data_IF_055804620817
#
_entry.id   IF_055804620817
#
_cell.length_a   1.000
_cell.length_b   1.000
_cell.length_c   1.000
_cell.angle_alpha   90.00
_cell.angle_beta   90.00
_cell.angle_gamma   90.00
#
_symmetry.space_group_name_H-M   'P 1'
#
loop_
_entity.id
_entity.type
_entity.pdbx_description
1 polymer ?
#
# COMPACT_ATOMS: atom_id res chain seq x y z
N UNK A 1 19.13 -47.15 15.53
CA UNK A 1 17.80 -45.56 16.08
C UNK A 1 17.36 -45.34 15.06
N UNK A 2 16.23 -44.91 14.88
CA UNK A 2 14.99 -44.56 13.60
C UNK A 2 14.53 -42.96 14.20
N UNK A 3 14.83 -42.36 13.95
CA UNK A 3 14.05 -41.07 14.09
C UNK A 3 13.07 -40.72 13.46
N UNK A 4 12.78 -41.19 12.14
CA UNK A 4 11.95 -41.35 11.39
C UNK A 4 10.55 -40.49 12.09
N UNK A 5 9.72 -40.95 12.67
CA UNK A 5 8.18 -40.01 12.87
C UNK A 5 8.02 -38.87 13.69
N UNK A 6 9.58 -38.68 14.33
CA UNK A 6 9.46 -37.03 14.97
C UNK A 6 9.99 -36.03 13.82
N UNK A 7 10.40 -36.20 12.72
CA UNK A 7 11.08 -35.00 11.58
C UNK A 7 9.57 -34.84 10.73
N UNK A 8 8.97 -36.39 10.18
CA UNK A 8 7.71 -36.53 9.89
C UNK A 8 6.25 -35.18 10.66
N UNK A 9 6.45 -35.66 11.70
CA UNK A 9 5.73 -34.74 12.53
C UNK A 9 6.19 -33.57 12.61
N UNK A 10 6.92 -33.17 13.41
CA UNK A 10 7.56 -31.55 13.02
C UNK A 10 7.72 -30.99 11.46
N UNK A 11 7.84 -31.32 10.31
CA UNK A 11 7.53 -30.97 9.36
C UNK A 11 5.90 -30.31 9.04
N UNK A 12 5.41 -31.81 9.32
CA UNK A 12 3.81 -31.38 9.48
C UNK A 12 3.14 -30.37 10.62
N UNK A 13 3.71 -30.28 11.56
CA UNK A 13 3.60 -28.69 12.49
C UNK A 13 3.64 -27.66 12.06
N UNK A 14 5.41 -27.46 11.89
CA UNK A 14 5.68 -26.47 10.50
C UNK A 14 4.52 -25.52 9.58
N UNK A 15 4.46 -26.86 8.52
CA UNK A 15 3.41 -26.54 7.34
C UNK A 15 2.13 -26.28 7.69
N UNK A 16 1.72 -26.67 8.75
CA UNK A 16 0.41 -25.97 9.11
C UNK A 16 0.36 -24.46 9.72
N UNK A 17 1.87 -23.92 10.69
CA UNK A 17 2.31 -22.58 11.36
C UNK A 17 2.32 -22.00 9.69
N UNK A 18 2.60 -22.22 8.82
CA UNK A 18 2.90 -21.23 7.49
C UNK A 18 1.61 -21.51 6.67
N UNK A 19 0.54 -21.88 7.04
CA UNK A 19 -0.88 -21.15 6.42
C UNK A 19 -1.27 -20.13 7.50
N UNK A 20 -0.62 -19.06 7.88
CA UNK A 20 -1.07 -17.68 8.55
C UNK A 20 -2.43 -17.47 7.84
N UNK A 21 -3.35 -18.05 8.18
CA UNK A 21 -4.52 -16.89 8.32
C UNK A 21 -4.42 -16.09 7.31
N UNK A 22 -4.79 -15.52 6.14
CA UNK A 22 -5.05 -13.94 5.28
C UNK A 22 -5.46 -13.27 6.08
N UNK A 23 -4.87 -12.24 7.02
CA UNK A 23 -5.57 -11.51 7.55
C UNK A 23 -6.54 -10.81 6.39
N UNK A 24 -7.79 -10.87 6.56
CA UNK A 24 -9.58 -10.24 6.19
C UNK A 24 -9.68 -9.11 6.89
N UNK A 25 -10.17 -7.77 6.07
CA UNK A 25 -10.25 -6.61 7.18
C UNK A 25 -11.68 -7.15 7.47
N UNK A 26 -11.95 -7.01 8.78
CA UNK A 26 -13.20 -7.32 9.44
C UNK A 26 -14.22 -6.66 9.79
N UNK A 27 -13.96 -5.57 9.10
CA UNK A 27 -14.92 -4.39 8.10
C UNK A 27 -14.48 -3.62 6.91
N UNK A 28 -14.96 -3.32 6.38
CA UNK A 28 -15.02 -2.46 4.88
C UNK A 28 -15.47 -0.96 5.54
N UNK A 29 -15.29 0.22 4.81
CA UNK A 29 -15.61 1.27 5.43
C UNK A 29 -17.24 1.13 4.83
N UNK A 30 -18.13 1.91 5.55
CA UNK A 30 -19.59 1.94 4.98
C UNK A 30 -19.69 2.90 3.74
N UNK A 31 -18.60 4.04 3.50
CA UNK A 31 -18.70 4.41 2.25
C UNK A 31 -17.40 4.89 1.56
N UNK A 32 -17.19 4.65 0.48
CA UNK A 32 -16.35 4.62 -0.67
C UNK A 32 -16.21 5.92 -1.55
N UNK A 33 -15.59 6.07 -2.50
CA UNK A 33 -14.98 6.73 -3.34
C UNK A 33 -16.32 6.93 -4.52
N UNK A 34 -16.89 5.83 -4.75
CA UNK A 34 -17.92 5.43 -5.60
C UNK A 34 -19.47 5.39 -4.93
N UNK A 35 -19.50 6.19 -3.80
CA UNK A 35 -20.57 6.33 -3.13
C UNK A 35 -21.69 7.30 -3.22
N UNK A 36 -22.92 7.42 -3.36
CA UNK A 36 -23.67 8.13 -3.45
C UNK A 36 -23.56 9.59 -2.30
N UNK A 37 -23.21 9.12 -1.66
CA UNK A 37 -22.75 10.42 -0.39
C UNK A 37 -21.44 11.10 -0.41
N UNK A 38 -20.41 10.85 -1.47
CA UNK A 38 -19.88 10.89 -1.39
C UNK A 38 -18.98 12.35 -2.52
N UNK A 39 -18.19 13.26 -1.37
CA UNK A 39 -18.21 14.45 -2.62
C UNK A 39 -17.74 14.40 -4.07
N UNK A 40 -17.96 15.01 -4.81
CA UNK A 40 -16.80 15.41 -6.04
C UNK A 40 -16.06 15.43 -6.02
N UNK A 41 -14.71 14.11 -6.51
CA UNK A 41 -13.52 14.57 -6.58
C UNK A 41 -13.23 15.89 -7.37
N UNK A 42 -12.15 16.57 -6.97
CA UNK A 42 -11.33 17.73 -7.83
C UNK A 42 -10.98 17.63 -9.18
N UNK A 43 -11.93 18.66 -10.02
CA UNK A 43 -11.18 18.19 -12.10
C UNK A 43 -10.15 18.67 -12.02
N UNK A 44 -9.34 17.46 -12.99
CA UNK A 44 -7.59 18.00 -13.24
C UNK A 44 -7.76 17.40 -14.59
N UNK A 45 -6.72 18.13 -14.97
CA UNK A 45 -6.16 17.88 -16.39
C UNK A 45 -5.22 16.88 -16.85
N UNK A 46 -5.95 15.40 -16.86
CA UNK A 46 -4.65 14.06 -16.91
C UNK A 46 -3.76 14.17 -17.46
N UNK A 47 -3.64 15.31 -18.55
CA UNK A 47 -2.68 15.52 -19.49
C UNK A 47 -1.46 15.84 -19.53
N UNK A 48 -1.16 16.08 -18.18
CA UNK A 48 -0.26 17.23 -17.76
C UNK A 48 1.28 16.23 -17.73
N UNK A 49 0.75 14.96 -17.25
CA UNK A 49 1.98 14.19 -16.78
C UNK A 49 2.28 13.63 -18.32
N UNK A 50 1.49 13.70 -19.66
CA UNK A 50 2.13 13.39 -21.01
C UNK A 50 2.63 14.87 -21.82
N UNK A 51 2.44 15.89 -21.31
CA UNK A 51 2.42 17.77 -21.71
C UNK A 51 3.39 18.02 -21.15
N UNK A 52 3.85 17.62 -20.16
CA UNK A 52 5.16 18.05 -19.31
C UNK A 52 6.06 17.69 -18.35
N UNK A 53 7.06 17.82 -18.29
CA UNK A 53 8.16 17.29 -17.05
C UNK A 53 7.56 17.98 -15.66
N UNK A 54 7.94 16.37 -14.84
CA UNK A 54 7.57 16.81 -13.08
C UNK A 54 8.49 17.45 -12.84
N UNK A 55 8.04 18.79 -11.47
CA UNK A 55 8.72 19.22 -10.76
C UNK A 55 10.33 18.83 -10.09
N UNK A 56 11.49 19.65 -10.52
CA UNK A 56 12.38 18.75 -9.37
C UNK A 56 12.14 18.84 -7.85
N UNK A 57 12.77 18.21 -7.04
CA UNK A 57 12.32 18.15 -5.46
C UNK A 57 12.84 19.50 -4.94
N UNK A 58 11.85 20.26 -4.59
CA UNK A 58 11.83 21.43 -3.95
C UNK A 58 11.30 22.64 -4.58
N UNK A 59 10.63 21.85 -5.81
CA UNK A 59 9.95 22.89 -6.66
C UNK A 59 8.14 23.21 -6.80
N UNK A 60 7.48 23.71 -6.99
CA UNK A 60 6.15 23.79 -6.71
C UNK A 60 5.66 23.01 -7.71
N UNK A 61 4.53 21.50 -6.81
CA UNK A 61 3.99 20.88 -7.82
C UNK A 61 2.90 21.37 -8.54
N UNK A 62 1.89 22.60 -8.48
CA UNK A 62 1.48 23.16 -9.36
C UNK A 62 0.05 21.96 -9.77
N UNK A 63 -0.12 21.26 -10.86
CA UNK A 63 -0.83 20.41 -11.33
C UNK A 63 -0.55 19.15 -11.20
N UNK A 64 0.49 18.65 -10.79
CA UNK A 64 0.92 17.53 -10.42
C UNK A 64 0.42 16.82 -9.24
N UNK A 65 -0.88 16.65 -8.91
CA UNK A 65 -1.91 15.58 -8.44
C UNK A 65 -0.82 14.52 -7.42
N UNK A 66 -1.12 14.42 -6.55
CA UNK A 66 -0.21 13.36 -5.81
C UNK A 66 1.25 13.61 -5.34
N UNK A 67 1.49 14.81 -5.85
CA UNK A 67 2.93 15.02 -5.75
C UNK A 67 2.88 16.21 -4.29
N UNK A 68 1.64 16.96 -4.09
CA UNK A 68 1.65 18.22 -3.42
C UNK A 68 1.31 17.43 -1.98
N UNK A 69 2.55 18.27 -1.26
CA UNK A 69 2.72 17.55 0.38
C UNK A 69 1.28 17.09 1.35
N UNK A 70 0.60 18.32 1.10
CA UNK A 70 -0.60 18.36 2.30
C UNK A 70 -1.69 17.73 1.57
N UNK A 71 -1.87 16.47 0.64
CA UNK A 71 -2.94 16.12 0.52
C UNK A 71 -3.06 13.91 1.18
N UNK A 72 -3.30 14.25 2.62
CA UNK A 72 -3.55 13.06 3.54
C UNK A 72 -3.28 11.73 2.81
N UNK A 73 -1.70 11.74 2.65
CA UNK A 73 -1.57 10.19 2.46
C UNK A 73 -0.76 10.29 4.01
N UNK A 74 -0.94 10.02 4.57
CA UNK A 74 -0.15 9.28 5.86
C UNK A 74 0.65 8.49 5.73
N UNK A 75 1.91 8.94 5.66
CA UNK A 75 3.54 8.52 5.29
C UNK A 75 3.41 6.67 5.39
N UNK A 76 3.33 6.08 4.31
CA UNK A 76 3.13 5.02 4.35
C UNK A 76 4.90 4.51 5.73
N UNK A 77 4.83 3.99 6.63
CA UNK A 77 6.07 3.53 7.48
C UNK A 77 6.91 2.39 6.62
N UNK A 78 7.55 2.51 5.90
CA UNK A 78 8.37 2.15 4.84
C UNK A 78 9.52 2.36 4.37
N UNK A 79 10.14 3.63 4.68
CA UNK A 79 11.36 4.14 4.42
C UNK A 79 12.59 3.43 4.77
N UNK A 80 13.04 2.46 3.76
CA UNK A 80 14.70 1.75 3.38
C UNK A 80 15.57 3.07 3.47
N UNK A 81 16.25 2.91 4.93
CA UNK A 81 18.00 3.30 4.76
C UNK A 81 18.64 2.94 4.15
N UNK A 82 19.38 3.65 3.16
CA UNK A 82 20.65 3.76 2.34
C UNK A 82 21.61 4.36 3.16
N UNK A 83 22.64 3.30 3.96
CA UNK A 83 23.86 3.89 4.37
C UNK A 83 24.73 3.74 3.49
N UNK A 84 25.60 5.08 3.80
CA UNK A 84 26.82 5.20 2.60
C UNK A 84 27.51 4.65 3.33
#
# INVERSE_FOLDING_TARGET
MRPLPSIVLALAAALFSGCGGRSVPARFPAHSAPSLEACEAPVDDPTVALTSDPPLPGEPTGPWQGLAPDAGAAAAPGGHVHAH
#
